data_IF_351314796525
#
_entry.id   IF_351314796525
#
_cell.length_a   1.000
_cell.length_b   1.000
_cell.length_c   1.000
_cell.angle_alpha   90.00
_cell.angle_beta   90.00
_cell.angle_gamma   90.00
#
_symmetry.space_group_name_H-M   'P 1'
#
loop_
_entity.id
_entity.type
_entity.pdbx_description
1 polymer ?
#
# COMPACT_ATOMS: atom_id res chain seq x y z
N UNK A 1 0.15 25.01 22.83
CA UNK A 1 1.27 24.98 22.15
C UNK A 1 2.24 24.31 22.36
N UNK A 2 1.85 23.04 22.11
CA UNK A 2 2.97 21.82 22.69
C UNK A 2 4.31 21.93 22.16
N UNK A 3 5.43 22.31 22.58
CA UNK A 3 6.34 22.11 22.81
C UNK A 3 7.30 20.97 22.38
N UNK A 4 6.91 20.04 22.12
CA UNK A 4 7.06 18.55 21.68
C UNK A 4 8.97 19.31 21.37
N UNK A 5 10.36 18.85 20.96
CA UNK A 5 11.50 19.13 21.15
C UNK A 5 11.05 18.75 19.32
N UNK A 6 11.40 19.40 18.08
CA UNK A 6 11.73 18.63 16.89
C UNK A 6 12.11 17.34 16.62
N UNK A 7 11.52 16.02 16.93
CA UNK A 7 12.28 14.95 16.43
C UNK A 7 13.48 14.89 15.90
N UNK A 8 15.00 14.49 16.12
CA UNK A 8 16.25 14.91 15.02
C UNK A 8 16.14 13.83 14.03
N UNK A 9 15.37 14.85 13.15
CA UNK A 9 15.56 13.98 11.99
C UNK A 9 16.34 13.92 10.98
N UNK A 10 16.82 12.78 10.68
CA UNK A 10 18.19 12.88 9.83
C UNK A 10 17.74 13.03 8.32
N UNK A 11 18.78 14.11 7.45
CA UNK A 11 18.64 14.38 6.11
C UNK A 11 18.19 13.06 5.27
N UNK A 12 16.92 13.04 4.49
CA UNK A 12 16.66 12.74 3.46
C UNK A 12 17.97 12.18 2.60
N UNK A 13 18.07 10.55 2.52
CA UNK A 13 19.27 9.82 1.33
C UNK A 13 19.14 10.01 0.32
N UNK A 14 20.11 10.36 -0.72
CA UNK A 14 20.01 10.34 -2.07
C UNK A 14 19.72 8.68 -2.43
N UNK A 15 20.19 8.21 -1.90
CA UNK A 15 18.90 6.58 -1.94
C UNK A 15 18.43 6.07 -0.74
N UNK A 16 17.07 5.93 -0.67
CA UNK A 16 16.39 5.33 0.22
C UNK A 16 15.78 3.46 -0.47
N UNK A 17 16.88 2.87 0.59
CA UNK A 17 17.47 1.78 0.40
C UNK A 17 18.13 1.81 -1.10
N UNK A 18 17.20 1.33 -2.02
CA UNK A 18 17.99 0.91 -3.32
C UNK A 18 17.15 1.71 -4.80
N UNK A 19 15.75 2.14 -3.67
CA UNK A 19 15.30 3.63 -4.61
C UNK A 19 16.19 4.80 -4.70
N UNK A 20 15.66 5.83 -5.42
CA UNK A 20 16.43 6.51 -5.78
C UNK A 20 15.76 8.02 -5.53
N UNK A 21 15.85 8.73 -4.94
CA UNK A 21 14.66 10.26 -4.27
C UNK A 21 15.57 11.05 -5.60
N UNK A 22 14.00 11.09 -5.94
CA UNK A 22 14.12 12.41 -7.09
C UNK A 22 14.12 13.60 -6.64
N UNK A 23 14.89 14.69 -6.94
CA UNK A 23 14.86 16.20 -6.33
C UNK A 23 14.73 17.12 -7.63
N UNK A 24 14.15 16.74 -8.64
CA UNK A 24 13.70 17.67 -10.14
C UNK A 24 12.64 16.71 -10.82
N UNK A 25 12.64 16.38 -11.49
CA UNK A 25 11.38 16.26 -12.79
C UNK A 25 10.35 15.72 -11.75
N UNK A 26 9.32 15.97 -11.45
CA UNK A 26 8.16 15.42 -10.78
C UNK A 26 6.97 14.73 -12.10
N UNK A 27 7.24 15.25 -12.98
CA UNK A 27 6.79 14.81 -14.13
C UNK A 27 5.80 13.25 -14.57
N UNK A 28 6.59 12.29 -13.82
CA UNK A 28 6.12 11.18 -13.77
C UNK A 28 4.65 10.91 -12.89
N UNK A 29 4.94 11.54 -11.69
CA UNK A 29 4.13 11.91 -10.88
C UNK A 29 2.42 12.65 -11.44
N UNK A 30 2.92 13.51 -12.26
CA UNK A 30 2.03 14.35 -12.09
C UNK A 30 1.29 13.74 -13.61
N UNK A 31 1.72 12.77 -14.55
CA UNK A 31 1.07 12.11 -15.56
C UNK A 31 0.09 11.49 -14.81
N UNK A 32 0.28 10.45 -13.97
CA UNK A 32 0.03 9.92 -12.72
C UNK A 32 -1.78 10.39 -12.16
N UNK A 33 -1.19 12.03 -11.68
CA UNK A 33 -2.68 12.38 -11.14
C UNK A 33 -3.72 13.03 -12.54
N UNK A 34 -2.99 13.43 -13.21
CA UNK A 34 -3.65 13.76 -14.51
C UNK A 34 -4.45 13.04 -15.67
N UNK A 35 -4.25 11.94 -15.99
CA UNK A 35 -4.75 10.63 -16.90
C UNK A 35 -5.89 10.52 -16.20
N UNK A 36 -6.68 10.77 -14.48
CA UNK A 36 -7.53 10.65 -14.13
C UNK A 36 -8.45 11.43 -13.19
N UNK A 37 -7.56 12.34 -12.31
CA UNK A 37 -8.11 12.86 -11.57
C UNK A 37 -7.21 12.21 -9.93
N UNK A 38 -7.12 12.96 -8.47
CA UNK A 38 -6.60 11.76 -7.66
C UNK A 38 -7.40 11.23 -6.64
N UNK A 39 -8.64 10.49 -7.17
CA UNK A 39 -9.76 10.38 -6.67
C UNK A 39 -10.05 11.16 -5.49
N UNK A 40 -11.25 10.40 -4.77
CA UNK A 40 -11.37 12.05 -3.61
C UNK A 40 -10.81 10.65 -2.35
N UNK A 41 -10.52 11.68 -0.96
CA UNK A 41 -10.05 11.21 0.01
C UNK A 41 -10.59 9.84 0.43
N UNK A 42 -10.37 8.61 1.13
CA UNK A 42 -10.82 7.27 1.39
C UNK A 42 -11.34 6.85 0.61
N UNK A 43 -11.24 6.97 -0.84
CA UNK A 43 -11.62 5.74 -1.62
C UNK A 43 -10.78 4.86 -2.83
N UNK A 44 -10.92 3.85 -3.29
CA UNK A 44 -10.11 3.06 -3.97
C UNK A 44 -9.31 3.83 -4.75
N UNK A 45 -9.90 4.72 -6.04
CA UNK A 45 -8.80 5.85 -6.87
C UNK A 45 -8.03 6.58 -5.77
N UNK A 46 -8.69 7.48 -4.83
CA UNK A 46 -7.63 8.07 -4.15
C UNK A 46 -6.40 7.47 -3.70
N UNK A 47 -6.18 5.73 -3.09
CA UNK A 47 -5.28 5.60 -2.67
C UNK A 47 -4.42 5.26 -4.10
N UNK A 48 -5.06 4.35 -5.15
CA UNK A 48 -4.61 3.43 -6.27
C UNK A 48 -4.72 4.28 -7.45
N UNK A 49 -5.02 5.59 -7.48
CA UNK A 49 -5.04 6.57 -8.35
C UNK A 49 -6.24 5.97 -9.42
N UNK A 50 -6.81 7.17 -10.38
CA UNK A 50 -7.88 7.18 -11.07
C UNK A 50 -7.66 6.79 -12.32
N UNK A 51 -8.51 6.00 -12.88
CA UNK A 51 -8.47 6.12 -14.74
C UNK A 51 -8.26 4.66 -15.17
N UNK A 52 -7.65 3.84 -14.17
CA UNK A 52 -8.01 2.15 -14.48
C UNK A 52 -8.93 1.94 -15.13
N UNK A 53 -9.13 0.66 -15.86
CA UNK A 53 -10.41 0.15 -16.45
C UNK A 53 -10.84 -0.83 -14.90
N UNK A 54 -9.98 -1.54 -14.45
CA UNK A 54 -10.33 -2.32 -13.18
C UNK A 54 -9.38 -2.23 -11.86
N UNK A 55 -10.62 -2.43 -10.60
CA UNK A 55 -9.57 -2.06 -9.14
C UNK A 55 -9.19 -4.00 -8.63
N UNK A 56 -8.59 -4.17 -7.92
CA UNK A 56 -8.87 -5.14 -7.00
C UNK A 56 -7.84 -4.57 -5.74
N UNK A 57 -9.25 -5.05 -4.37
CA UNK A 57 -8.08 -4.92 -3.25
C UNK A 57 -7.68 -5.96 -2.66
N UNK A 58 -6.50 -6.21 -1.65
CA UNK A 58 -5.51 -7.44 -2.00
C UNK A 58 -5.26 -7.06 -0.26
N UNK A 59 -6.11 -7.92 0.98
CA UNK A 59 -6.54 -7.97 1.66
C UNK A 59 -4.50 -8.42 2.78
N UNK A 60 -4.14 -7.39 3.71
CA UNK A 60 -3.08 -7.99 4.39
C UNK A 60 -3.35 -8.86 5.44
N UNK A 61 -2.18 -9.89 5.45
CA UNK A 61 -2.68 -11.22 5.93
C UNK A 61 -2.80 -10.51 7.90
N UNK A 62 -3.35 -11.39 8.43
CA UNK A 62 -3.19 -10.99 9.94
C UNK A 62 -1.99 -12.26 10.20
N UNK A 63 -1.38 -12.67 11.62
CA UNK A 63 -0.46 -13.79 11.69
C UNK A 63 -0.76 -14.79 12.87
N UNK A 64 -0.39 -15.93 12.63
CA UNK A 64 -0.74 -16.62 14.23
C UNK A 64 0.94 -17.31 13.89
N UNK A 65 2.02 -17.06 15.28
CA UNK A 65 2.78 -17.21 15.35
C UNK A 65 3.53 -17.17 14.13
N UNK A 66 3.79 -15.76 13.58
CA UNK A 66 4.41 -15.55 12.25
C UNK A 66 4.09 -15.47 11.03
N UNK A 67 3.29 -17.04 10.78
CA UNK A 67 2.55 -17.13 9.90
C UNK A 67 1.42 -16.67 9.80
N UNK A 68 1.24 -16.39 7.89
CA UNK A 68 0.56 -15.45 7.67
C UNK A 68 -0.97 -16.24 8.07
N UNK A 69 -2.13 -15.52 7.72
CA UNK A 69 -3.35 -15.95 8.18
C UNK A 69 -4.46 -15.44 7.70
N UNK A 70 -5.10 -15.78 6.40
CA UNK A 70 -6.46 -14.98 5.76
C UNK A 70 -7.25 -14.95 6.48
N UNK A 71 -7.83 -13.62 6.22
CA UNK A 71 -9.07 -12.78 6.58
C UNK A 71 -10.12 -14.22 6.26
N UNK A 72 -10.33 -15.00 5.44
CA UNK A 72 -11.14 -15.67 5.31
C UNK A 72 -11.22 -17.04 6.24
N UNK A 73 -10.12 -17.19 6.89
CA UNK A 73 -9.68 -18.25 7.76
C UNK A 73 -10.28 -17.87 9.35
N UNK A 74 -10.18 -16.70 9.61
CA UNK A 74 -10.15 -15.81 10.83
C UNK A 74 -11.97 -15.90 10.93
N UNK A 75 -12.57 -14.88 9.45
CA UNK A 75 -13.94 -15.18 10.12
C UNK A 75 -14.81 -16.46 9.23
N UNK A 76 -14.51 -17.20 8.96
CA UNK A 76 -14.92 -18.47 8.71
C UNK A 76 -14.94 -19.11 10.71
N UNK A 77 -13.70 -18.91 11.22
CA UNK A 77 -13.45 -19.24 12.82
C UNK A 77 -14.50 -18.45 13.65
N UNK A 78 -15.19 -17.33 12.91
CA UNK A 78 -15.92 -16.76 13.82
C UNK A 78 -17.60 -16.24 13.48
N UNK A 79 -17.74 -17.43 12.24
CA UNK A 79 -18.85 -17.85 11.57
C UNK A 79 -19.73 -16.42 10.94
N UNK A 80 -18.29 -16.11 10.03
CA UNK A 80 -18.32 -14.48 9.40
C UNK A 80 -17.75 -14.69 7.94
N UNK A 81 -18.49 -14.26 7.05
CA UNK A 81 -18.20 -13.96 5.73
C UNK A 81 -17.50 -12.59 5.24
N UNK A 82 -16.33 -12.85 4.43
CA UNK A 82 -15.62 -11.65 4.45
C UNK A 82 -15.47 -11.06 2.34
N UNK A 83 -16.52 -10.21 2.25
CA UNK A 83 -16.97 -9.18 1.09
C UNK A 83 -15.80 -8.35 1.05
N UNK A 84 -15.95 -7.64 -0.75
CA UNK A 84 -14.72 -6.98 -0.88
C UNK A 84 -15.40 -5.63 0.00
N UNK A 85 -15.95 -5.09 0.85
CA UNK A 85 -16.00 -3.83 1.57
C UNK A 85 -15.87 -4.41 3.07
N UNK A 86 -15.55 -5.72 3.29
CA UNK A 86 -15.04 -5.90 4.81
C UNK A 86 -14.39 -5.01 5.45
N UNK A 87 -14.68 -4.50 6.57
CA UNK A 87 -13.20 -4.03 7.77
C UNK A 87 -13.02 -4.85 8.69
N UNK A 88 -11.47 -4.93 8.95
CA UNK A 88 -10.66 -6.11 9.56
C UNK A 88 -11.87 -6.04 11.29
N UNK A 89 -12.18 -4.65 11.40
CA UNK A 89 -12.87 -4.05 13.00
C UNK A 89 -13.92 -5.01 13.19
N UNK A 90 -14.52 -5.01 11.81
CA UNK A 90 -15.96 -5.81 11.50
C UNK A 90 -15.98 -7.33 11.51
N UNK A 91 -14.79 -7.74 11.06
CA UNK A 91 -14.95 -9.27 10.84
C UNK A 91 -14.52 -9.89 12.35
N UNK A 92 -13.34 -8.73 12.42
CA UNK A 92 -13.37 -9.44 14.11
C UNK A 92 -14.33 -9.35 15.26
N UNK A 93 -15.31 -8.10 15.20
CA UNK A 93 -16.69 -7.55 16.08
C UNK A 93 -16.01 -6.78 16.89
N UNK A 94 -15.57 -5.88 16.57
CA UNK A 94 -14.61 -4.59 16.94
C UNK A 94 -14.81 -3.15 16.84
N UNK A 95 -15.23 -2.27 17.69
CA UNK A 95 -15.50 -1.15 17.15
C UNK A 95 -14.86 -0.08 16.35
N UNK A 96 -14.78 0.72 15.36
CA UNK A 96 -13.88 1.04 14.73
C UNK A 96 -12.65 1.86 15.29
N UNK A 97 -13.03 2.48 16.55
CA UNK A 97 -11.88 3.25 17.16
C UNK A 97 -11.12 2.23 17.98
N UNK A 98 -11.06 0.75 17.82
CA UNK A 98 -10.40 0.34 18.68
C UNK A 98 -8.65 0.03 18.24
N UNK A 99 -7.74 0.24 19.45
CA UNK A 99 -6.57 -0.02 19.36
C UNK A 99 -6.14 -1.37 18.51
N UNK A 100 -5.12 -1.58 17.36
CA UNK A 100 -4.26 -2.52 17.14
C UNK A 100 -3.40 -3.56 18.46
N UNK A 101 -3.98 -4.86 18.85
CA UNK A 101 -3.15 -5.44 19.74
C UNK A 101 -3.50 -6.52 19.66
N UNK A 102 -2.22 -7.43 20.10
CA UNK A 102 -2.46 -8.63 20.54
C UNK A 102 -3.18 -9.22 21.18
N UNK A 103 -3.60 -9.10 22.09
CA UNK A 103 -4.98 -8.88 22.89
C UNK A 103 -6.25 -9.50 22.30
N UNK A 104 -6.05 -8.93 21.35
CA UNK A 104 -7.27 -9.09 20.43
C UNK A 104 -7.49 -10.38 19.63
N UNK A 105 -6.23 -10.96 19.41
CA UNK A 105 -6.37 -12.32 18.65
C UNK A 105 -7.17 -13.43 19.48
N UNK A 106 -7.71 -14.43 18.30
CA UNK A 106 -8.37 -15.74 18.70
C UNK A 106 -7.01 -16.61 18.79
N UNK A 107 -7.53 -17.10 19.76
CA UNK A 107 -6.08 -18.33 20.47
C UNK A 107 -6.21 -19.99 19.56
N UNK A 108 -5.11 -20.08 18.70
CA UNK A 108 -5.13 -20.64 17.80
C UNK A 108 -5.65 -20.45 16.33
N UNK A 109 -5.92 -19.48 16.35
CA UNK A 109 -6.57 -18.65 14.25
C UNK A 109 -5.77 -17.76 14.16
N UNK A 110 -5.26 -16.47 15.25
CA UNK A 110 -4.80 -15.60 15.05
C UNK A 110 -4.00 -14.61 16.04
N UNK A 111 -2.85 -14.55 16.31
CA UNK A 111 -2.40 -13.72 17.04
C UNK A 111 -1.38 -12.08 17.05
N UNK A 112 -1.70 -12.09 16.13
CA UNK A 112 -1.19 -10.55 15.37
C UNK A 112 -1.76 -10.06 13.94
N UNK A 113 -2.55 -8.55 14.49
CA UNK A 113 -3.43 -8.30 13.87
C UNK A 113 -3.17 -8.00 12.06
N UNK A 114 -3.60 -7.71 11.12
CA UNK A 114 -2.55 -7.38 9.71
C UNK A 114 -2.27 -6.19 9.58
N UNK A 115 -0.87 -6.19 9.57
CA UNK A 115 0.05 -4.87 9.16
C UNK A 115 -0.95 -3.42 8.55
N UNK A 116 -0.60 -2.32 9.23
CA UNK A 116 -1.25 -1.57 9.00
C UNK A 116 0.10 -0.62 7.97
N UNK A 117 -0.51 -0.13 7.00
CA UNK A 117 0.45 1.12 6.14
C UNK A 117 0.51 0.17 4.91
N UNK A 118 1.86 0.57 4.29
CA UNK A 118 2.08 0.17 3.22
C UNK A 118 2.25 -1.09 2.98
N UNK A 119 2.52 -1.59 1.75
CA UNK A 119 1.92 -3.01 1.34
C UNK A 119 3.39 -3.78 1.70
N UNK A 120 2.57 -4.89 2.47
CA UNK A 120 3.44 -5.97 2.97
C UNK A 120 4.56 -6.48 2.42
N UNK A 121 5.75 -6.97 2.98
CA UNK A 121 6.41 -7.36 1.90
C UNK A 121 6.20 -8.84 1.20
N UNK A 122 5.70 -9.37 2.07
CA UNK A 122 5.05 -11.06 1.28
C UNK A 122 4.02 -10.74 0.41
N UNK A 123 3.02 -9.68 0.38
CA UNK A 123 2.12 -9.02 -0.30
C UNK A 123 2.46 -8.47 -1.85
N UNK A 124 3.75 -7.96 -1.10
CA UNK A 124 4.64 -7.77 -2.37
C UNK A 124 5.30 -8.32 -3.10
N UNK A 125 5.51 -9.09 -2.45
CA UNK A 125 6.88 -9.99 -3.18
C UNK A 125 5.62 -11.28 -3.97
N UNK A 126 4.47 -11.72 -3.87
CA UNK A 126 3.42 -11.85 -4.81
C UNK A 126 3.04 -11.36 -5.67
N UNK A 127 2.73 -9.43 -5.62
CA UNK A 127 2.19 -9.12 -6.44
C UNK A 127 3.65 -8.50 -7.53
N UNK A 128 4.77 -8.52 -7.23
CA UNK A 128 5.39 -7.99 -8.45
C UNK A 128 5.72 -9.16 -9.54
N UNK A 129 5.83 -10.19 -9.48
CA UNK A 129 5.33 -11.35 -10.74
C UNK A 129 4.40 -11.22 -11.61
N UNK A 130 3.00 -10.87 -10.71
CA UNK A 130 1.88 -10.67 -11.74
C UNK A 130 1.70 -8.91 -12.43
N UNK A 131 2.30 -8.08 -11.92
CA UNK A 131 2.54 -6.52 -12.23
C UNK A 131 3.66 -6.51 -13.11
N UNK A 132 4.65 -7.76 -13.73
CA UNK A 132 5.85 -7.37 -14.27
C UNK A 132 5.25 -8.30 -15.43
N UNK A 133 3.96 -8.88 -15.40
CA UNK A 133 3.34 -9.32 -16.75
C UNK A 133 2.46 -8.34 -17.63
N UNK A 134 2.04 -7.58 -16.80
CA UNK A 134 0.85 -6.33 -17.14
C UNK A 134 1.79 -5.07 -17.34
N UNK A 135 3.28 -4.88 -17.39
CA UNK A 135 3.96 -3.55 -18.10
C UNK A 135 4.76 -4.00 -18.92
N UNK A 136 4.70 -3.11 -19.40
CA UNK A 136 6.31 -3.30 -20.57
C UNK A 136 7.75 -2.30 -20.30
N UNK A 137 7.63 -2.07 -19.12
CA UNK A 137 8.69 -1.10 -18.54
C UNK A 137 8.52 -1.57 -17.08
N UNK A 138 8.98 -3.24 -16.78
CA UNK A 138 9.03 -3.26 -15.12
C UNK A 138 10.91 -2.50 -14.61
N UNK A 139 11.76 -2.47 -15.48
CA UNK A 139 12.73 -1.78 -15.52
C UNK A 139 12.51 -0.26 -15.04
N UNK A 140 11.50 0.30 -15.09
CA UNK A 140 11.43 1.47 -14.65
C UNK A 140 9.97 1.85 -13.79
N UNK A 141 10.20 1.98 -12.67
CA UNK A 141 8.98 2.15 -11.87
C UNK A 141 9.35 3.24 -11.30
N UNK A 142 8.19 4.14 -10.64
CA UNK A 142 8.35 5.18 -9.76
C UNK A 142 7.17 4.93 -8.61
N UNK A 143 7.92 5.57 -7.30
CA UNK A 143 6.96 5.16 -6.74
C UNK A 143 6.89 6.38 -5.61
N UNK A 144 5.61 6.43 -4.73
CA UNK A 144 5.24 7.52 -3.92
C UNK A 144 6.03 7.00 -2.29
N UNK A 145 6.69 7.91 -1.61
CA UNK A 145 7.11 8.12 0.13
C UNK A 145 6.04 8.90 0.77
N UNK A 146 5.28 8.80 1.86
CA UNK A 146 4.98 9.54 2.47
C UNK A 146 5.94 10.71 3.23
N UNK A 147 6.51 11.91 3.14
CA UNK A 147 6.94 12.90 3.65
C UNK A 147 6.68 12.44 5.20
N UNK A 148 5.96 12.25 5.82
CA UNK A 148 4.90 12.41 7.18
C UNK A 148 5.62 11.28 7.97
N UNK A 149 5.92 10.14 7.79
CA UNK A 149 6.47 9.16 8.08
C UNK A 149 7.65 9.36 9.25
N UNK A 150 7.80 10.86 9.63
CA UNK A 150 8.75 11.47 10.68
C UNK A 150 10.56 11.19 10.93
N UNK A 151 10.83 10.38 10.35
CA UNK A 151 12.24 10.21 10.56
C UNK A 151 13.06 10.46 9.73
N UNK A 152 12.77 10.94 8.35
CA UNK A 152 13.32 11.68 7.34
C UNK A 152 13.15 12.97 6.91
N UNK A 153 14.44 13.66 6.86
CA UNK A 153 13.83 15.16 6.52
C UNK A 153 14.17 15.37 5.11
N UNK A 154 13.01 15.33 4.34
CA UNK A 154 12.73 15.33 2.51
C UNK A 154 12.50 17.19 2.75
N UNK A 155 12.45 18.24 3.76
CA UNK A 155 12.04 19.70 3.33
C UNK A 155 12.80 20.16 2.04
N UNK A 156 13.62 19.96 1.80
CA UNK A 156 14.53 20.45 0.38
C UNK A 156 13.73 19.77 -0.94
N UNK A 157 13.54 18.10 -0.48
CA UNK A 157 13.16 17.81 -1.72
C UNK A 157 11.67 17.60 -2.07
N UNK A 158 11.21 17.89 -3.27
CA UNK A 158 9.84 18.26 -4.04
C UNK A 158 9.13 17.32 -3.88
N UNK A 159 7.84 17.65 -3.65
CA UNK A 159 7.05 16.71 -3.38
C UNK A 159 5.57 16.55 -4.26
N UNK A 160 4.73 15.86 -4.73
CA UNK A 160 3.93 15.84 -5.33
C UNK A 160 2.39 15.19 -4.02
N UNK A 161 1.46 15.65 -4.89
CA UNK A 161 0.08 15.33 -3.85
C UNK A 161 -0.53 14.46 -4.45
N UNK A 162 -1.15 13.84 -3.40
CA UNK A 162 -2.40 12.56 -3.63
C UNK A 162 -3.62 12.75 -1.92
N UNK A 163 -4.39 12.92 -2.40
CA UNK A 163 -5.31 12.82 -1.45
C UNK A 163 -4.98 12.84 0.24
N UNK A 164 -4.34 13.97 0.50
CA UNK A 164 -4.20 13.84 2.78
C UNK A 164 -3.19 13.64 2.59
N UNK A 165 -1.67 13.15 1.57
CA UNK A 165 -0.43 12.88 1.45
C UNK A 165 -0.04 13.79 0.70
N UNK A 166 1.57 14.19 0.79
CA UNK A 166 2.66 14.67 0.47
C UNK A 166 3.80 13.96 0.41
N UNK A 167 3.95 13.21 -1.07
CA UNK A 167 4.62 12.56 -1.32
C UNK A 167 6.17 12.38 -2.08
N UNK A 168 6.94 11.94 -1.45
CA UNK A 168 8.63 12.15 -2.11
C UNK A 168 8.63 10.96 -3.35
N UNK A 169 8.86 11.46 -4.43
CA UNK A 169 9.23 10.90 -5.87
C UNK A 169 10.34 10.07 -5.59
N UNK A 170 10.32 8.46 -5.93
CA UNK A 170 11.66 7.72 -5.93
C UNK A 170 11.24 6.90 -7.20
N UNK A 171 11.93 6.56 -7.73
CA UNK A 171 12.60 5.85 -9.21
C UNK A 171 13.27 4.47 -8.64
N UNK A 172 12.63 3.26 -9.37
CA UNK A 172 13.64 2.03 -9.08
C UNK A 172 13.41 1.34 -10.30
N UNK A 173 13.86 -0.11 -9.95
CA UNK A 173 12.84 -1.58 -10.88
C UNK A 173 11.76 -1.83 -9.73
N UNK A 174 10.41 -2.29 -11.11
CA UNK A 174 9.83 -3.48 -9.97
C UNK A 174 10.33 -4.48 -8.78
N UNK A 175 11.06 -4.85 -9.12
CA UNK A 175 11.96 -5.51 -8.33
C UNK A 175 12.43 -5.02 -6.93
N UNK A 176 12.47 -3.85 -6.72
CA UNK A 176 12.74 -3.12 -5.61
C UNK A 176 11.80 -2.17 -4.90
N UNK A 177 10.71 -3.00 -5.03
CA UNK A 177 9.38 -2.51 -4.38
C UNK A 177 9.44 -2.69 -3.11
N UNK A 178 9.78 -3.79 -2.63
CA UNK A 178 10.32 -4.53 -1.19
C UNK A 178 11.81 -3.61 -0.79
N UNK A 179 12.39 -2.69 -1.36
CA UNK A 179 13.06 -1.57 -1.01
C UNK A 179 12.83 -0.66 -0.04
N UNK A 180 12.92 -0.31 1.03
CA UNK A 180 13.93 -0.85 2.30
C UNK A 180 13.57 -2.35 3.13
N UNK A 181 13.82 -3.35 2.45
CA UNK A 181 13.39 -4.33 3.59
C UNK A 181 14.50 -4.44 4.75
N UNK A 182 15.60 -4.12 4.59
CA UNK A 182 16.59 -4.01 5.56
C UNK A 182 17.69 -2.92 6.00
N UNK A 183 17.17 -1.93 5.71
CA UNK A 183 17.79 -0.59 6.18
C UNK A 183 17.57 -0.49 7.69
N UNK A 184 16.18 -0.54 8.08
CA UNK A 184 15.95 -0.25 9.41
C UNK A 184 15.08 -0.95 10.02
N UNK A 185 14.52 -1.14 10.96
CA UNK A 185 13.25 -2.03 11.63
C UNK A 185 11.94 -0.75 11.24
N UNK A 186 12.23 0.51 11.67
CA UNK A 186 11.74 1.46 11.09
C UNK A 186 11.60 2.49 9.91
N UNK A 187 12.03 1.90 8.89
CA UNK A 187 11.91 2.15 7.51
C UNK A 187 10.77 1.86 6.78
N UNK A 188 9.72 3.06 6.29
CA UNK A 188 8.80 2.12 5.88
C UNK A 188 8.52 2.32 4.07
N UNK A 189 8.07 1.21 3.33
CA UNK A 189 8.08 0.71 2.36
C UNK A 189 7.19 1.92 1.53
N UNK A 190 7.66 2.06 0.15
CA UNK A 190 6.70 2.96 -0.79
C UNK A 190 5.26 2.76 -0.61
N UNK A 191 4.53 3.76 -0.72
CA UNK A 191 2.86 3.63 -0.23
C UNK A 191 2.77 3.46 -1.44
N UNK A 192 2.89 3.99 -2.94
CA UNK A 192 2.28 4.16 -4.00
C UNK A 192 3.39 3.67 -5.23
N UNK A 193 3.01 2.37 -6.19
CA UNK A 193 4.21 2.45 -7.06
C UNK A 193 3.39 2.22 -8.18
N UNK A 194 4.15 2.99 -9.24
CA UNK A 194 3.71 2.99 -11.00
C UNK A 194 4.96 2.39 -12.05
N UNK A 195 4.82 1.62 -12.84
CA UNK A 195 5.75 1.55 -14.55
C UNK A 195 5.77 3.08 -15.25
N UNK A 196 6.60 3.43 -16.09
CA UNK A 196 6.84 4.41 -16.69
C UNK A 196 5.25 4.78 -17.86
N UNK A 197 5.20 3.24 -18.20
CA UNK A 197 4.31 2.96 -19.31
C UNK A 197 2.95 3.57 -18.53
N UNK A 198 2.65 3.31 -17.04
CA UNK A 198 1.52 3.86 -16.62
C UNK A 198 0.47 2.74 -16.86
N UNK A 199 1.15 1.38 -16.93
CA UNK A 199 -0.23 0.34 -17.74
C UNK A 199 -0.91 0.17 -15.75
N UNK A 200 -0.45 0.38 -14.87
CA UNK A 200 -1.12 0.05 -13.54
C UNK A 200 -0.57 0.66 -12.85
N UNK A 201 -1.44 0.75 -11.11
CA UNK A 201 -0.73 1.57 -10.17
C UNK A 201 -1.22 0.62 -9.17
N UNK A 202 -0.26 0.82 -8.12
CA UNK A 202 -0.63 0.42 -6.66
C UNK A 202 -0.61 1.39 -5.50
N UNK A 203 -1.26 1.10 -4.45
CA UNK A 203 -1.33 1.97 -3.33
C UNK A 203 -2.11 1.48 -2.19
N UNK A 204 -1.11 1.63 -1.30
CA UNK A 204 -1.23 1.12 0.42
C UNK A 204 -1.36 2.74 0.80
N UNK A 205 -2.05 2.72 2.16
CA UNK A 205 -1.52 4.11 3.44
C UNK A 205 -1.53 3.91 4.75
N UNK A 206 -0.83 4.24 5.44
CA UNK A 206 -0.75 4.57 6.49
C UNK A 206 -1.48 3.76 7.70
N UNK A 207 -3.02 3.70 7.16
CA UNK A 207 -4.33 3.96 7.98
C UNK A 207 -4.62 2.66 7.55
N UNK A 208 -4.49 2.03 6.83
CA UNK A 208 -4.62 1.09 5.91
C UNK A 208 -4.74 -0.47 6.54
N UNK A 209 -5.23 -1.81 5.95
CA UNK A 209 -4.63 -2.84 6.24
C UNK A 209 -4.92 -4.07 5.07
N UNK A 210 -5.23 -3.00 4.07
CA UNK A 210 -5.26 -3.29 2.54
C UNK A 210 -4.35 -2.69 1.47
N UNK A 211 -3.92 -3.36 0.31
CA UNK A 211 -3.59 -3.01 -0.90
C UNK A 211 -4.71 -2.57 -1.85
N UNK A 212 -4.69 -1.30 -2.85
CA UNK A 212 -5.22 -1.72 -3.98
C UNK A 212 -4.14 -0.96 -5.03
N UNK A 213 -5.00 -2.16 -5.75
CA UNK A 213 -4.38 -1.99 -7.33
C UNK A 213 -5.68 -1.63 -8.20
N UNK A 214 -5.17 -0.74 -9.34
CA UNK A 214 -5.71 -0.06 -10.33
C UNK A 214 -5.35 -0.50 -11.58
N UNK A 215 -5.68 -1.23 -12.60
CA UNK A 215 -5.16 -1.67 -13.74
C UNK A 215 -6.19 -1.89 -15.15
N UNK A 216 -5.74 -2.49 -16.03
CA UNK A 216 -6.38 -3.47 -17.19
C UNK A 216 -7.49 -4.91 -16.10
N UNK A 217 -8.30 -5.05 -17.07
CA UNK A 217 -9.31 -6.10 -16.68
C UNK A 217 -8.51 -7.20 -16.39
N UNK A 218 -7.42 -7.56 -16.97
CA UNK A 218 -6.79 -8.87 -17.53
C UNK A 218 -5.67 -9.07 -15.63
N UNK A 219 -5.56 -7.64 -15.40
CA UNK A 219 -4.51 -7.92 -14.63
C UNK A 219 -5.70 -8.35 -13.37
N UNK A 220 -6.45 -7.17 -13.13
CA UNK A 220 -7.69 -7.95 -12.08
C UNK A 220 -7.78 -8.97 -11.79
N UNK A 221 -8.07 -9.40 -13.02
CA UNK A 221 -8.41 -11.29 -13.13
C UNK A 221 -7.38 -11.87 -12.70
N UNK A 222 -6.33 -11.82 -13.37
CA UNK A 222 -4.82 -12.20 -12.34
C UNK A 222 -4.62 -12.66 -10.96
N UNK A 223 -5.31 -11.12 -10.42
CA UNK A 223 -5.09 -10.97 -9.00
C UNK A 223 -5.65 -11.48 -8.02
N UNK A 224 -7.17 -11.96 -8.52
CA UNK A 224 -8.25 -12.59 -8.11
C UNK A 224 -7.91 -14.65 -8.10
N UNK A 225 -7.30 -14.44 -9.01
CA UNK A 225 -7.01 -16.05 -9.63
C UNK A 225 -5.85 -16.15 -8.55
N UNK A 226 -4.86 -15.57 -8.17
CA UNK A 226 -3.42 -16.04 -7.38
C UNK A 226 -3.67 -16.46 -6.07
N UNK A 227 -3.59 -17.79 -6.02
CA UNK A 227 -4.09 -18.70 -4.36
C UNK A 227 -2.75 -18.32 -3.02
N UNK A 228 -1.89 -17.34 -3.89
CA UNK A 228 -0.93 -16.64 -2.48
C UNK A 228 -1.47 -14.97 -2.49
N UNK A 229 -2.80 -14.31 -2.84
CA UNK A 229 -3.55 -13.41 -2.63
C UNK A 229 -4.58 -13.82 -2.26
N UNK A 230 -5.43 -12.63 -0.68
CA UNK A 230 -6.85 -12.66 -0.34
C UNK A 230 -7.50 -11.04 -1.40
N UNK A 231 -7.78 -11.58 -2.75
CA UNK A 231 -8.10 -10.29 -3.23
C UNK A 231 -9.63 -10.23 -3.84
N UNK A 232 -10.04 -8.95 -3.84
CA UNK A 232 -11.43 -8.66 -4.04
C UNK A 232 -11.54 -7.92 -5.19
N UNK A 233 -12.72 -7.57 -5.63
CA UNK A 233 -12.78 -7.01 -7.15
C UNK A 233 -13.67 -5.48 -5.96
N UNK A 234 -12.97 -4.23 -6.92
CA UNK A 234 -13.52 -3.37 -5.77
C UNK A 234 -13.86 -2.30 -7.21
N UNK A 235 -14.87 -1.29 -7.15
CA UNK A 235 -14.90 -0.12 -7.26
C UNK A 235 -14.35 0.90 -7.33
N UNK A 236 -13.70 1.76 -8.69
CA UNK A 236 -12.96 3.14 -8.06
C UNK A 236 -13.48 4.19 -6.94
N UNK A 237 -14.96 4.18 -6.59
CA UNK A 237 -14.96 4.82 -5.92
C UNK A 237 -16.11 4.29 -4.22
N UNK A 238 -15.40 3.01 -4.24
CA UNK A 238 -15.84 2.64 -3.15
C UNK A 238 -14.66 3.14 -1.64
N UNK A 239 -15.24 3.35 -0.88
CA UNK A 239 -14.28 3.35 0.50
C UNK A 239 -13.44 2.65 1.10
N UNK A 240 -12.41 2.80 1.12
CA UNK A 240 -10.65 1.93 2.01
C UNK A 240 -11.17 1.80 2.93
N UNK A 241 -10.49 0.85 3.42
CA UNK A 241 -9.96 0.42 4.83
C UNK A 241 -9.19 -1.22 4.81
#
# INVERSE_FOLDING_TARGET
MDDYPPVHRDRAPALYGRLRVRTGDLGPALRLTADGGTGAFGTVAGVAAAGFAAYARVLHPASLGERPVRWAAVGAALGRSVEPGTYWHELVGMGRDYHNASVYGLPGVWDEHPAEGPTPPDVAGALVPLLARHTGTPDRCWYGLWNGYGRWDFDTVPTFRTPGRDEVLLSGTLAEAVSPLELDEFAELPDLWWPEDHAWCVGGDVDLVSTYVGGTEALVDDLLAAPELEAHRVAPGDPVG
#
